data_IF_247324389382
#
_entry.id   IF_247324389382
#
_cell.length_a   1.000
_cell.length_b   1.000
_cell.length_c   1.000
_cell.angle_alpha   90.00
_cell.angle_beta   90.00
_cell.angle_gamma   90.00
#
_symmetry.space_group_name_H-M   'P 1'
#
loop_
_entity.id
_entity.type
_entity.pdbx_description
1 polymer ?
#
# COMPACT_ATOMS: atom_id res chain seq x y z
N UNK A 1 10.18 -27.00 55.87
CA UNK A 1 10.75 -27.73 55.55
C UNK A 1 9.80 -27.61 53.67
N UNK A 2 10.58 -27.25 52.45
CA UNK A 2 10.31 -27.09 51.28
C UNK A 2 9.01 -27.51 50.94
N UNK A 3 8.19 -26.04 49.94
CA UNK A 3 7.63 -26.41 48.48
C UNK A 3 6.13 -25.42 48.53
N UNK A 4 6.85 -24.48 47.84
CA UNK A 4 7.21 -24.03 46.26
C UNK A 4 7.08 -24.76 45.32
N UNK A 5 5.74 -24.10 45.09
CA UNK A 5 4.73 -24.50 43.19
C UNK A 5 4.72 -22.33 43.54
N UNK A 6 5.58 -22.19 42.54
CA UNK A 6 5.15 -21.04 41.54
C UNK A 6 4.80 -21.54 40.56
N UNK A 7 3.71 -21.37 39.89
CA UNK A 7 3.15 -21.86 38.43
C UNK A 7 3.70 -20.66 38.08
N UNK A 8 4.63 -20.97 37.15
CA UNK A 8 5.43 -20.47 36.04
C UNK A 8 4.49 -20.99 34.86
N UNK A 9 3.28 -19.74 34.54
CA UNK A 9 2.55 -19.90 33.58
C UNK A 9 4.39 -19.06 32.15
N UNK A 10 4.99 -19.97 31.94
CA UNK A 10 5.80 -19.73 30.68
C UNK A 10 4.57 -19.45 29.74
N UNK A 11 4.08 -18.47 29.52
CA UNK A 11 3.73 -17.85 28.17
C UNK A 11 5.24 -17.78 27.58
N UNK A 12 4.61 -19.27 26.93
CA UNK A 12 5.94 -19.05 25.76
C UNK A 12 5.52 -17.70 24.31
N UNK A 13 6.10 -16.60 24.77
CA UNK A 13 6.15 -15.44 23.37
C UNK A 13 6.32 -16.23 22.23
N UNK A 14 4.99 -16.32 21.37
CA UNK A 14 5.02 -16.54 20.08
C UNK A 14 5.95 -15.38 19.56
N UNK A 15 7.48 -16.48 18.97
CA UNK A 15 8.01 -15.18 18.39
C UNK A 15 7.44 -15.11 17.35
N UNK A 16 6.63 -13.66 16.80
CA UNK A 16 5.77 -13.06 16.23
C UNK A 16 6.76 -13.39 14.35
N UNK A 17 6.68 -14.40 13.75
CA UNK A 17 6.91 -14.43 12.53
C UNK A 17 6.61 -13.12 11.25
N UNK A 18 7.97 -12.73 11.46
CA UNK A 18 8.14 -11.49 10.19
C UNK A 18 8.48 -12.00 9.03
N UNK A 19 7.62 -11.78 7.61
CA UNK A 19 7.00 -10.39 8.00
C UNK A 19 5.71 -10.75 8.49
N UNK A 20 4.65 -9.31 8.62
CA UNK A 20 3.23 -9.91 8.87
C UNK A 20 2.26 -8.93 7.65
N UNK A 21 1.68 -9.48 6.81
CA UNK A 21 0.38 -8.73 5.85
C UNK A 21 -0.74 -8.53 6.19
N UNK A 22 -1.18 -7.29 6.11
CA UNK A 22 -2.75 -7.16 6.72
C UNK A 22 -3.20 -6.42 5.25
N UNK A 23 -4.31 -6.54 5.13
CA UNK A 23 -5.35 -5.52 3.97
C UNK A 23 -6.21 -4.77 5.81
N UNK A 24 -6.32 -3.52 4.84
CA UNK A 24 -6.52 -2.42 5.74
C UNK A 24 -8.26 -2.10 5.46
N UNK A 25 -8.57 -1.47 5.50
CA UNK A 25 -10.10 -1.09 5.22
C UNK A 25 -10.51 -1.47 4.28
N UNK A 26 -11.36 -2.33 4.07
CA UNK A 26 -12.16 -2.41 2.40
C UNK A 26 -10.89 -3.31 1.40
N UNK A 27 -9.68 -3.62 2.00
CA UNK A 27 -8.78 -3.92 1.26
C UNK A 27 -8.47 -3.08 -0.08
N UNK A 28 -8.24 -1.77 0.23
CA UNK A 28 -7.74 -0.49 -0.42
C UNK A 28 -6.38 -0.07 0.04
N UNK A 29 -5.99 -0.80 0.84
CA UNK A 29 -4.53 -0.54 1.56
C UNK A 29 -4.14 -2.31 1.59
N UNK A 30 -2.76 -2.05 1.74
CA UNK A 30 -2.12 -3.25 2.31
C UNK A 30 -0.69 -3.04 3.53
N UNK A 31 -1.28 -3.67 4.42
CA UNK A 31 0.19 -2.95 5.56
C UNK A 31 1.39 -4.22 6.09
N UNK A 32 2.13 -4.08 5.28
CA UNK A 32 3.36 -4.59 5.63
C UNK A 32 4.20 -4.49 6.72
N UNK A 33 4.59 -5.00 8.01
CA UNK A 33 4.83 -4.79 8.71
C UNK A 33 6.49 -5.77 9.00
N UNK A 34 7.73 -5.24 9.24
CA UNK A 34 8.71 -6.27 9.96
C UNK A 34 9.01 -5.87 11.02
N UNK A 35 9.97 -6.86 11.48
CA UNK A 35 10.61 -6.33 13.16
C UNK A 35 10.87 -4.80 13.43
N UNK A 36 11.25 -3.69 12.65
CA UNK A 36 12.12 -2.79 12.58
C UNK A 36 11.01 -1.34 12.27
N UNK A 37 10.28 -1.60 11.47
CA UNK A 37 9.48 -0.86 10.93
C UNK A 37 8.44 -1.62 9.82
N UNK A 38 7.36 -0.69 8.77
CA UNK A 38 6.45 -0.90 8.17
C UNK A 38 6.09 -0.25 7.01
N UNK A 39 5.20 -0.11 6.45
CA UNK A 39 4.89 0.41 5.40
C UNK A 39 3.40 0.28 4.58
N UNK A 40 2.58 1.42 4.12
CA UNK A 40 1.46 1.52 3.69
C UNK A 40 1.54 0.68 1.86
N UNK A 41 0.77 -0.14 1.36
CA UNK A 41 1.01 0.05 0.13
C UNK A 41 -0.15 0.24 -0.76
N UNK A 42 -0.99 0.70 -1.49
CA UNK A 42 -2.13 1.00 -1.95
C UNK A 42 -2.51 -0.25 -2.61
N UNK A 43 -3.87 -0.61 -2.54
CA UNK A 43 -4.28 -1.85 -3.31
C UNK A 43 -5.43 -1.82 -3.83
N UNK A 44 -5.88 -2.89 -4.36
CA UNK A 44 -7.54 -2.54 -4.46
C UNK A 44 -7.76 -4.44 -3.85
N UNK A 45 -8.40 -4.54 -2.85
CA UNK A 45 -9.19 -6.12 -3.24
C UNK A 45 -10.31 -6.10 -3.73
N UNK A 46 -11.23 -5.24 -4.19
CA UNK A 46 -12.72 -5.53 -4.96
C UNK A 46 -11.94 -4.87 -6.19
N UNK A 47 -12.93 -5.52 -7.37
CA UNK A 47 -12.66 -4.98 -8.56
C UNK A 47 -11.50 -5.02 -9.13
N UNK A 48 -10.82 -6.45 -9.18
CA UNK A 48 -9.71 -6.74 -9.78
C UNK A 48 -8.35 -6.13 -8.85
N UNK A 49 -7.73 -7.60 -8.34
CA UNK A 49 -6.93 -7.42 -7.34
C UNK A 49 -5.39 -6.75 -7.40
N UNK A 50 -5.41 -5.51 -7.77
CA UNK A 50 -4.51 -4.50 -8.02
C UNK A 50 -3.11 -3.83 -6.80
N UNK A 51 -1.99 -3.99 -6.44
CA UNK A 51 -1.05 -3.65 -5.90
C UNK A 51 -0.07 -2.48 -6.92
N UNK A 52 -0.22 -1.53 -5.78
CA UNK A 52 0.83 -0.54 -6.52
C UNK A 52 1.92 -0.04 -6.29
N UNK A 53 3.41 -0.16 -6.94
CA UNK A 53 4.28 -0.65 -6.77
C UNK A 53 4.98 0.65 -5.99
N UNK A 54 4.38 2.09 -6.28
CA UNK A 54 4.74 3.14 -6.15
C UNK A 54 5.38 3.71 -4.54
N UNK A 55 4.25 3.06 -3.61
CA UNK A 55 4.55 3.14 -2.38
C UNK A 55 5.72 2.74 -1.33
N UNK A 56 6.36 1.75 -2.28
CA UNK A 56 7.28 0.98 -1.82
C UNK A 56 8.90 1.70 -2.08
N UNK A 57 8.63 3.08 -1.48
CA UNK A 57 10.14 4.09 -1.35
C UNK A 57 10.70 4.10 -0.39
N UNK A 58 10.11 4.27 0.70
CA UNK A 58 10.59 5.25 2.60
C UNK A 58 9.56 3.99 3.16
N UNK A 59 10.35 3.40 4.65
CA UNK A 59 9.83 2.90 5.55
C UNK A 59 8.74 4.23 5.78
N UNK A 60 8.27 3.76 7.34
CA UNK A 60 6.85 5.01 7.93
C UNK A 60 8.42 5.56 8.83
N UNK A 61 9.80 4.67 9.17
CA UNK A 61 10.72 5.57 9.73
C UNK A 61 11.48 7.10 8.68
N UNK A 62 11.04 6.81 7.67
CA UNK A 62 11.61 7.89 6.60
C UNK A 62 12.62 7.18 5.83
N UNK A 63 13.12 6.05 6.50
CA UNK A 63 14.29 5.08 5.87
C UNK A 63 13.78 4.72 4.46
N UNK A 64 15.14 4.77 3.42
CA UNK A 64 15.21 4.51 2.27
C UNK A 64 14.89 2.74 1.74
N UNK A 65 14.01 2.23 1.30
CA UNK A 65 13.95 1.36 1.02
C UNK A 65 15.26 0.44 0.13
N UNK A 66 15.94 -0.31 0.18
CA UNK A 66 16.73 -0.86 -0.58
C UNK A 66 15.99 -1.77 -1.77
N UNK A 67 17.12 -1.64 -3.20
CA UNK A 67 16.44 -2.87 -4.18
C UNK A 67 16.50 -4.11 -3.50
N UNK A 68 17.60 -4.77 -2.79
CA UNK A 68 17.08 -5.71 -1.59
C UNK A 68 15.95 -5.93 -1.01
N UNK A 69 15.29 -5.28 -0.64
CA UNK A 69 14.37 -5.01 0.43
C UNK A 69 12.57 -5.02 -0.67
N UNK A 70 12.95 -3.87 -1.67
CA UNK A 70 11.76 -3.91 -2.45
C UNK A 70 11.32 -5.42 -3.71
N UNK A 71 12.46 -6.35 -3.83
CA UNK A 71 12.51 -7.84 -4.35
C UNK A 71 11.77 -8.69 -3.27
N UNK A 72 11.93 -8.65 -1.41
CA UNK A 72 11.42 -9.20 -0.99
C UNK A 72 10.21 -8.92 -0.55
N UNK A 73 9.86 -7.64 -0.33
CA UNK A 73 8.81 -7.13 -0.28
C UNK A 73 8.10 -7.83 -1.39
N UNK A 74 7.97 -7.52 -2.52
CA UNK A 74 7.36 -8.09 -3.68
C UNK A 74 6.95 -9.55 -3.48
N UNK A 75 8.15 -10.21 -3.69
CA UNK A 75 7.41 -11.82 -3.69
C UNK A 75 6.71 -11.95 -2.26
N UNK A 76 6.66 -11.80 -0.88
CA UNK A 76 5.77 -11.90 0.10
C UNK A 76 4.59 -10.83 -0.06
N UNK A 77 4.32 -9.94 -0.54
CA UNK A 77 3.02 -10.06 -1.37
C UNK A 77 2.33 -10.62 -2.27
N UNK A 78 3.00 -11.14 -3.36
CA UNK A 78 2.51 -11.97 -4.40
C UNK A 78 2.12 -13.37 -3.45
N UNK A 79 2.71 -14.03 -2.76
CA UNK A 79 2.22 -14.88 -2.02
C UNK A 79 1.62 -14.42 -0.86
N UNK A 80 1.23 -13.37 -0.49
CA UNK A 80 -0.14 -13.20 0.08
C UNK A 80 -0.99 -12.97 -0.63
N UNK A 81 -1.38 -12.97 -1.28
CA UNK A 81 -2.23 -12.55 -2.43
C UNK A 81 -2.58 -13.70 -3.04
N UNK A 82 -1.40 -14.60 -3.61
CA UNK A 82 -1.74 -15.78 -4.21
C UNK A 82 -2.59 -16.91 -3.25
N UNK A 83 -2.23 -16.97 -1.49
CA UNK A 83 -2.43 -17.40 -0.48
C UNK A 83 -4.00 -17.55 -0.32
N UNK A 84 -3.85 -15.78 -0.25
CA UNK A 84 -5.76 -15.46 0.07
C UNK A 84 -6.43 -15.36 -0.98
N UNK A 85 -6.40 -15.45 -2.23
CA UNK A 85 -7.57 -15.26 -2.85
C UNK A 85 -7.16 -16.15 -4.35
N UNK A 86 -8.31 -16.70 -5.12
CA UNK A 86 -8.18 -17.45 -6.32
C UNK A 86 -7.27 -17.04 -7.61
N UNK A 87 -7.93 -15.78 -7.78
CA UNK A 87 -7.19 -14.99 -8.33
C UNK A 87 -6.04 -14.21 -8.65
N UNK A 88 -4.92 -14.12 -9.45
CA UNK A 88 -3.66 -13.64 -9.14
C UNK A 88 -4.00 -12.12 -9.25
N UNK A 89 -2.75 -11.29 -8.42
CA UNK A 89 -2.79 -9.85 -8.80
C UNK A 89 -2.61 -9.54 -9.76
N UNK A 90 -2.96 -8.08 -10.19
CA UNK A 90 -2.95 -7.08 -11.17
C UNK A 90 -1.42 -6.14 -10.64
N UNK A 91 -0.33 -5.97 -11.07
CA UNK A 91 0.68 -5.17 -10.76
C UNK A 91 0.60 -4.19 -11.50
N UNK A 92 0.62 -2.76 -10.41
CA UNK A 92 0.67 -1.41 -11.18
C UNK A 92 2.05 -0.80 -10.96
N UNK A 93 2.66 -0.78 -11.87
CA UNK A 93 3.80 0.01 -12.30
C UNK A 93 3.99 1.13 -12.25
N UNK A 94 4.59 2.27 -11.67
CA UNK A 94 4.70 3.60 -11.82
C UNK A 94 6.01 4.06 -12.50
N UNK A 95 5.74 4.34 -13.84
CA UNK A 95 6.87 4.87 -15.25
C UNK A 95 7.85 5.36 -14.49
N UNK A 96 7.62 6.64 -13.43
CA UNK A 96 8.78 7.52 -13.30
C UNK A 96 9.27 6.58 -11.46
N UNK A 97 8.80 5.86 -11.16
CA UNK A 97 9.82 5.10 -10.32
C UNK A 97 10.12 3.82 -10.42
N UNK A 98 11.64 3.05 -10.35
CA UNK A 98 12.14 2.02 -10.45
C UNK A 98 11.52 0.96 -10.99
N UNK A 99 10.99 1.66 -12.25
CA UNK A 99 9.95 0.79 -13.47
C UNK A 99 10.96 -0.31 -13.65
N UNK A 100 12.49 0.11 -14.23
CA UNK A 100 13.31 -1.43 -14.64
C UNK A 100 13.00 -2.73 -13.56
N UNK A 101 13.44 -2.27 -12.32
CA UNK A 101 13.16 -3.63 -11.42
C UNK A 101 11.86 -3.91 -11.13
N UNK A 102 10.87 -3.40 -11.40
CA UNK A 102 9.48 -4.01 -11.10
C UNK A 102 9.18 -4.48 -12.57
N UNK A 103 9.89 -4.40 -13.55
CA UNK A 103 9.38 -4.94 -14.64
C UNK A 103 10.37 -6.19 -15.12
N UNK A 104 11.24 -6.57 -14.16
CA UNK A 104 12.69 -7.52 -14.26
C UNK A 104 11.46 -8.17 -13.46
N UNK A 105 11.69 -7.95 -11.92
CA UNK A 105 10.21 -9.04 -11.01
C UNK A 105 8.85 -9.41 -11.60
N UNK A 106 8.79 -8.61 -12.07
CA UNK A 106 7.21 -8.80 -12.72
C UNK A 106 6.78 -10.12 -13.94
N UNK A 107 8.28 -10.07 -14.60
CA UNK A 107 8.78 -10.85 -15.32
C UNK A 107 9.35 -12.62 -14.90
N UNK A 108 10.18 -12.36 -13.72
CA UNK A 108 10.39 -13.25 -13.12
C UNK A 108 9.42 -14.20 -12.20
N UNK A 109 8.49 -13.63 -11.81
CA UNK A 109 7.30 -14.08 -11.22
C UNK A 109 5.78 -13.92 -12.05
N UNK A 110 5.83 -14.05 -13.43
CA UNK A 110 4.85 -13.97 -14.20
C UNK A 110 3.97 -15.18 -14.03
N UNK A 111 3.83 -16.14 -13.56
CA UNK A 111 3.14 -17.60 -12.88
C UNK A 111 2.25 -17.09 -12.03
N UNK A 112 2.67 -15.67 -11.03
CA UNK A 112 2.01 -15.59 -9.98
C UNK A 112 0.97 -14.14 -10.16
N UNK A 113 1.24 -13.31 -11.09
CA UNK A 113 0.35 -12.18 -11.50
C UNK A 113 -0.40 -12.48 -12.50
N UNK A 114 -1.34 -11.73 -13.10
CA UNK A 114 -2.64 -11.67 -13.85
C UNK A 114 -2.15 -10.69 -14.97
N UNK A 115 -1.92 -9.53 -14.45
CA UNK A 115 -1.42 -8.62 -15.55
C UNK A 115 -0.53 -7.92 -14.99
N UNK A 116 0.39 -6.67 -15.57
CA UNK A 116 0.88 -5.68 -15.78
C UNK A 116 0.07 -4.19 -16.07
N UNK A 117 0.02 -3.38 -15.48
CA UNK A 117 -0.68 -1.91 -15.91
C UNK A 117 0.34 -1.25 -15.45
N UNK A 118 0.46 0.24 -16.04
CA UNK A 118 1.56 1.21 -16.11
C UNK A 118 0.49 2.64 -15.95
N UNK A 119 0.70 3.15 -14.69
CA UNK A 119 0.75 4.57 -14.42
C UNK A 119 1.74 5.52 -14.31
N UNK A 120 1.38 7.02 -14.48
CA UNK A 120 2.62 7.92 -13.76
C UNK A 120 1.82 8.46 -13.06
N UNK A 121 2.93 9.60 -12.42
CA UNK A 121 2.48 10.45 -11.14
C UNK A 121 1.88 11.38 -11.77
N UNK A 122 2.04 11.61 -13.07
CA UNK A 122 0.85 13.01 -13.17
C UNK A 122 -0.53 11.86 -13.77
N UNK A 123 -0.77 10.44 -14.08
CA UNK A 123 -2.07 9.64 -14.04
C UNK A 123 -2.71 9.81 -12.75
N UNK A 124 -1.84 9.65 -11.75
CA UNK A 124 -2.33 9.54 -10.24
C UNK A 124 -2.96 11.03 -9.88
N UNK A 125 -2.17 11.76 -10.06
CA UNK A 125 -2.47 13.28 -9.57
C UNK A 125 -4.04 13.18 -10.42
N UNK A 126 -3.87 13.58 -11.87
CA UNK A 126 -5.03 13.89 -12.64
C UNK A 126 -6.57 13.00 -11.99
N UNK A 127 -6.44 11.19 -11.61
CA UNK A 127 -7.11 10.51 -11.00
C UNK A 127 -7.93 11.02 -9.90
N UNK A 128 -6.65 11.17 -9.18
CA UNK A 128 -7.65 11.84 -7.91
C UNK A 128 -8.06 13.08 -7.60
N UNK A 129 -7.19 14.63 -8.91
CA UNK A 129 -8.31 15.46 -8.89
C UNK A 129 -9.52 15.29 -9.44
N UNK A 130 -9.45 13.96 -10.59
CA UNK A 130 -11.43 14.21 -10.82
C UNK A 130 -12.13 13.29 -10.08
N UNK A 131 -11.61 12.25 -9.29
CA UNK A 131 -12.47 11.65 -8.25
C UNK A 131 -12.83 12.60 -6.90
N UNK A 132 -12.21 13.64 -6.55
CA UNK A 132 -12.38 14.41 -5.54
C UNK A 132 -13.32 15.27 -5.97
N UNK A 133 -13.24 16.17 -7.28
CA UNK A 133 -14.03 17.22 -8.22
C UNK A 133 -15.60 15.92 -7.98
N UNK A 134 -15.41 15.01 -8.74
CA UNK A 134 -16.63 14.65 -9.11
C UNK A 134 -17.35 14.24 -7.62
N UNK A 135 -16.75 13.65 -6.16
CA UNK A 135 -17.15 13.61 -5.09
C UNK A 135 -17.70 15.09 -4.91
N UNK A 136 -17.26 16.20 -4.69
CA UNK A 136 -17.52 17.76 -4.45
C UNK A 136 -18.90 17.88 -5.43
N UNK A 137 -19.22 17.75 -6.40
CA UNK A 137 -20.26 18.14 -7.61
C UNK A 137 -21.25 17.11 -7.41
N UNK A 138 -21.02 15.75 -6.54
CA UNK A 138 -22.04 15.01 -5.55
C UNK A 138 -22.84 15.56 -4.33
N UNK A 139 -22.12 16.65 -3.92
CA UNK A 139 -22.43 16.59 -2.34
C UNK A 139 -21.78 16.50 -1.14
N UNK A 140 -20.71 15.74 -2.03
CA UNK A 140 -19.89 15.53 -0.87
C UNK A 140 -19.06 16.27 -0.07
N UNK A 141 -18.13 16.12 1.07
CA UNK A 141 -17.35 16.87 1.37
C UNK A 141 -15.73 16.39 1.39
N UNK A 142 -14.74 17.28 0.94
CA UNK A 142 -12.85 17.08 1.19
C UNK A 142 -12.83 18.01 2.47
N UNK A 143 -12.11 17.02 3.48
CA UNK A 143 -11.82 17.14 4.84
C UNK A 143 -9.95 17.31 4.97
N UNK A 144 -9.42 18.45 4.94
CA UNK A 144 -7.83 18.56 5.21
C UNK A 144 -7.37 19.38 6.31
N UNK A 145 -6.90 18.80 7.31
CA UNK A 145 -7.04 19.29 8.57
C UNK A 145 -8.13 19.88 9.12
N UNK A 146 -8.01 21.45 9.11
CA UNK A 146 -9.25 22.43 9.67
C UNK A 146 -10.02 22.95 8.43
N UNK A 147 -9.78 22.25 7.20
CA UNK A 147 -10.16 23.31 6.11
C UNK A 147 -11.60 22.23 5.48
N UNK A 148 -12.75 22.57 5.36
CA UNK A 148 -13.46 21.62 4.63
C UNK A 148 -14.12 21.97 3.65
N UNK A 149 -14.10 21.27 2.46
CA UNK A 149 -14.32 21.89 0.99
C UNK A 149 -15.43 21.26 0.75
N UNK A 150 -16.68 21.99 -0.26
CA UNK A 150 -17.66 21.71 -0.25
C UNK A 150 -18.38 22.09 -1.63
N UNK A 151 -17.32 22.89 -2.09
CA UNK A 151 -17.76 23.67 -3.45
C UNK A 151 -16.43 23.86 -4.66
N UNK A 152 -17.35 23.31 -5.69
CA UNK A 152 -16.59 23.26 -6.83
C UNK A 152 -15.27 24.63 -6.72
N UNK A 153 -15.62 25.67 -6.39
CA UNK A 153 -14.79 26.84 -6.38
C UNK A 153 -13.53 26.68 -5.33
N UNK A 154 -14.55 26.29 -4.17
CA UNK A 154 -13.13 25.96 -3.00
C UNK A 154 -12.07 24.72 -3.30
N UNK A 155 -12.37 23.85 -4.23
CA UNK A 155 -12.28 22.64 -4.66
C UNK A 155 -11.01 23.07 -5.68
N UNK A 156 -11.37 24.08 -6.31
CA UNK A 156 -9.90 24.25 -7.33
C UNK A 156 -9.12 25.34 -6.79
N UNK A 157 -9.38 26.10 -5.94
CA UNK A 157 -8.31 26.90 -4.84
C UNK A 157 -7.47 26.18 -4.41
N UNK A 158 -8.39 25.22 -3.87
CA UNK A 158 -7.27 24.25 -3.15
C UNK A 158 -6.27 23.45 -3.79
N UNK A 159 -6.74 22.70 -4.93
CA UNK A 159 -5.81 21.79 -6.24
C UNK A 159 -4.94 22.67 -6.34
N UNK A 160 -4.60 23.93 -6.59
CA UNK A 160 -3.81 24.95 -7.02
C UNK A 160 -3.25 25.06 -5.95
N UNK A 161 -3.50 25.36 -4.90
CA UNK A 161 -2.14 25.18 -3.69
C UNK A 161 -1.43 24.36 -3.08
N UNK A 162 -2.21 23.19 -3.40
CA UNK A 162 -1.53 21.55 -3.46
C UNK A 162 -0.80 21.16 -4.38
N UNK A 163 -0.73 21.50 -5.94
CA UNK A 163 0.55 21.37 -6.93
C UNK A 163 1.31 22.50 -6.38
N UNK A 164 1.24 23.40 -5.62
CA UNK A 164 3.02 24.08 -5.28
C UNK A 164 3.79 23.30 -4.23
N UNK A 165 2.89 22.71 -3.21
CA UNK A 165 3.66 21.70 -2.13
C UNK A 165 5.02 20.83 -2.76
#
# INVERSE_FOLDING_TARGET
MLSFFRGLFTTKAAKSSFPKISLGFRGEDLEYVTENDSLYISSTWIDGRRVFMDDIQKWKSSNIITEFDKRVIFRDILEFFNKKAKEKPIVVINVDHDKELWEELCQEYKEQISSVEYQSDKQKDQFAYDCMLDNIRRGGSLIDGNEIITTEEQFLEYWKVRQKK
#
